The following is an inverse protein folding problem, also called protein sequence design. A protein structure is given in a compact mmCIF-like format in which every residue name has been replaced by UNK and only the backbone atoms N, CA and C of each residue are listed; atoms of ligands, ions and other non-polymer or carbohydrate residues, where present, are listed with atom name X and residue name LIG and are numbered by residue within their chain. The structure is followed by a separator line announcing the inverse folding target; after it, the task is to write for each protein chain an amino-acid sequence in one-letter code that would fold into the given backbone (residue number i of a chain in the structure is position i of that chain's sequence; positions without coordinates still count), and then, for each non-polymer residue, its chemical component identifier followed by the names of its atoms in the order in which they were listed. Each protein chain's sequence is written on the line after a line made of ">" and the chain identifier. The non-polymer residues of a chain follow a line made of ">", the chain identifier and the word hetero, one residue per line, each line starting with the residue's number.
data_IF_969125085593
#
_entry.id   IF_969125085593
#
_cell.length_a   1.000
_cell.length_b   1.000
_cell.length_c   1.000
_cell.angle_alpha   90.00
_cell.angle_beta   90.00
_cell.angle_gamma   90.00
#
_symmetry.space_group_name_H-M   'P 1'
#
loop_
_entity.id
_entity.type
_entity.pdbx_description
1 polymer ?
#
# COMPACT_ATOMS: atom_id res chain seq x y z
N UNK A 1 10.28 23.10 16.69
CA UNK A 1 9.34 22.34 16.68
C UNK A 1 8.63 21.64 15.49
N UNK A 2 8.48 22.49 14.49
CA UNK A 2 8.12 22.00 13.19
C UNK A 2 8.97 21.25 12.42
N UNK A 3 9.96 21.12 12.21
CA UNK A 3 11.09 19.55 11.91
C UNK A 3 10.64 18.34 12.01
N UNK A 4 10.80 18.57 13.60
CA UNK A 4 11.34 17.45 14.76
C UNK A 4 9.52 16.89 14.40
N UNK A 5 8.63 17.39 14.29
CA UNK A 5 6.97 16.99 13.93
C UNK A 5 7.35 16.32 12.56
N UNK A 6 7.60 16.79 11.71
CA UNK A 6 7.50 16.48 10.56
C UNK A 6 8.28 15.07 10.23
N UNK A 7 9.82 15.01 10.81
CA UNK A 7 10.32 13.38 10.74
C UNK A 7 9.96 12.53 11.93
N UNK A 8 9.11 12.50 12.79
CA UNK A 8 8.31 11.83 13.36
C UNK A 8 6.99 11.05 12.38
N UNK A 9 6.59 12.01 11.89
CA UNK A 9 5.76 12.25 10.89
C UNK A 9 5.94 11.44 9.60
N UNK A 10 7.35 11.67 9.17
CA UNK A 10 7.87 10.54 8.03
C UNK A 10 8.42 9.10 8.23
N UNK A 11 8.88 9.36 9.51
CA UNK A 11 8.72 7.89 10.51
C UNK A 11 7.56 7.37 10.26
N UNK A 12 6.71 8.09 11.13
CA UNK A 12 5.05 7.00 11.07
C UNK A 12 4.84 6.66 10.07
N UNK A 13 4.81 7.46 8.55
CA UNK A 13 4.11 6.97 7.37
C UNK A 13 4.72 6.07 6.81
N UNK A 14 6.36 5.59 7.29
CA UNK A 14 7.06 4.68 6.59
C UNK A 14 7.00 3.62 7.71
N UNK A 15 6.40 3.50 8.48
CA UNK A 15 5.77 2.46 9.58
C UNK A 15 4.66 1.45 8.19
N UNK A 16 3.55 2.45 8.29
CA UNK A 16 2.66 1.91 7.99
C UNK A 16 2.63 1.93 6.34
N UNK A 17 3.59 2.02 5.79
CA UNK A 17 3.72 1.89 4.14
C UNK A 17 4.39 0.34 4.30
N UNK A 18 5.33 0.17 5.17
CA UNK A 18 5.86 -1.30 5.55
C UNK A 18 5.20 -1.73 5.48
N UNK A 19 3.64 -1.58 6.67
CA UNK A 19 3.34 -2.73 7.09
C UNK A 19 1.70 -2.78 6.17
N UNK A 20 1.87 -1.93 5.18
CA UNK A 20 0.72 -1.78 3.97
C UNK A 20 1.41 -2.89 3.15
N UNK A 21 2.29 -2.81 2.43
CA UNK A 21 2.98 -3.57 1.65
C UNK A 21 3.01 -5.09 2.29
N UNK A 22 3.23 -5.40 3.37
CA UNK A 22 2.95 -6.62 4.21
C UNK A 22 1.71 -6.96 3.78
N UNK A 23 0.74 -6.26 4.07
CA UNK A 23 -0.65 -6.73 4.03
C UNK A 23 -0.94 -7.03 2.44
N UNK A 24 -0.12 -6.17 1.73
CA UNK A 24 -1.09 -6.62 0.08
C UNK A 24 -0.44 -7.74 -0.39
N UNK A 25 0.86 -8.01 -0.02
CA UNK A 25 1.87 -9.00 -0.53
C UNK A 25 0.74 -10.50 -0.28
N UNK A 26 0.39 -10.07 1.45
CA UNK A 26 -0.36 -11.56 1.94
C UNK A 26 -1.83 -11.56 1.61
N UNK A 27 -2.65 -10.70 0.98
CA UNK A 27 -3.45 -10.58 0.26
C UNK A 27 -3.67 -10.91 -0.79
N UNK A 28 -2.84 -10.55 -2.24
CA UNK A 28 -2.92 -10.70 -3.38
C UNK A 28 -1.69 -11.55 -4.04
N UNK A 29 -2.01 -12.82 -4.68
CA UNK A 29 -0.74 -13.27 -5.47
C UNK A 29 -0.34 -12.59 -6.87
N UNK A 30 0.83 -12.68 -7.54
CA UNK A 30 1.32 -12.32 -8.40
C UNK A 30 1.78 -10.85 -8.69
N UNK A 31 1.79 -10.12 -7.53
CA UNK A 31 1.96 -8.84 -7.45
C UNK A 31 3.93 -8.68 -7.79
N UNK A 32 4.13 -7.57 -8.46
CA UNK A 32 5.30 -7.41 -9.25
C UNK A 32 5.82 -5.92 -8.57
N UNK A 33 5.01 -4.93 -8.82
CA UNK A 33 5.30 -3.56 -7.87
C UNK A 33 4.04 -3.02 -7.17
N UNK A 34 4.69 -2.77 -5.91
CA UNK A 34 3.64 -1.98 -4.92
C UNK A 34 4.37 -0.31 -5.33
N UNK A 35 3.34 0.93 -5.45
CA UNK A 35 3.89 2.53 -5.97
C UNK A 35 2.73 2.95 -4.69
N UNK A 36 3.01 3.23 -3.74
CA UNK A 36 2.64 3.92 -2.61
C UNK A 36 2.38 5.62 -3.33
N UNK A 37 1.54 6.69 -3.00
CA UNK A 37 1.14 8.43 -3.40
C UNK A 37 0.49 8.46 -2.61
N UNK A 38 0.75 10.08 -2.03
CA UNK A 38 -0.32 10.67 -1.66
C UNK A 38 -0.43 9.88 0.01
N UNK A 39 0.07 9.92 0.99
CA UNK A 39 0.06 9.02 2.31
C UNK A 39 -1.17 10.88 2.87
N UNK A 40 -2.01 10.16 3.48
CA UNK A 40 -2.85 11.74 3.52
C UNK A 40 -2.15 11.73 5.78
N UNK A 41 -1.09 12.98 5.86
CA UNK A 41 -1.24 13.54 7.38
C UNK A 41 -2.17 13.97 7.81
N UNK A 42 -2.59 13.65 8.71
CA UNK A 42 -3.48 14.56 9.30
C UNK A 42 -2.59 14.96 11.15
N UNK A 43 -2.58 16.42 11.16
CA UNK A 43 -2.49 16.47 12.67
C UNK A 43 -3.31 15.86 13.85
N UNK A 44 -4.46 15.26 13.58
CA UNK A 44 -5.16 14.84 13.86
C UNK A 44 -5.07 13.33 14.33
N UNK A 45 -5.15 12.56 14.86
CA UNK A 45 -5.09 11.03 15.22
C UNK A 45 -6.19 10.38 14.64
N UNK A 46 -5.86 10.31 13.44
CA UNK A 46 -6.63 9.05 12.62
C UNK A 46 -6.50 8.19 11.28
N UNK A 47 -7.20 7.61 10.41
CA UNK A 47 -7.23 6.88 10.29
C UNK A 47 -5.91 6.80 8.78
N UNK A 48 -4.70 5.88 8.67
CA UNK A 48 -3.95 6.19 7.66
C UNK A 48 -4.17 5.79 6.58
N UNK A 49 -4.17 6.42 5.64
CA UNK A 49 -4.50 6.09 4.35
C UNK A 49 -3.49 6.91 2.75
N UNK A 50 -4.02 6.35 1.87
CA UNK A 50 -2.85 6.47 0.76
C UNK A 50 -3.54 6.22 -0.29
N UNK A 51 -2.75 6.73 -1.62
CA UNK A 51 -3.17 5.96 -2.79
C UNK A 51 -2.40 5.10 -3.31
N UNK A 52 -2.08 3.86 -3.66
CA UNK A 52 -1.55 2.44 -3.63
C UNK A 52 -1.90 2.51 -5.54
N UNK A 53 -1.03 2.05 -6.25
CA UNK A 53 -0.59 0.99 -7.41
C UNK A 53 -0.45 0.05 -7.40
N UNK A 54 -0.66 -0.81 -7.38
CA UNK A 54 -0.33 -2.64 -7.63
C UNK A 54 -0.25 -3.00 -9.19
N UNK A 55 0.94 -3.12 -9.29
CA UNK A 55 1.53 -3.70 -10.49
C UNK A 55 1.84 -5.15 -10.64
N UNK A 56 0.99 -6.06 -11.69
CA UNK A 56 0.88 -7.90 -11.72
C UNK A 56 1.78 -8.06 -12.26
N UNK A 57 1.85 -9.50 -12.59
CA UNK A 57 2.92 -10.44 -13.42
C UNK A 57 2.14 -10.04 -14.77
N UNK A 58 1.45 -10.42 -15.09
CA UNK A 58 0.23 -10.32 -16.22
C UNK A 58 0.56 -8.46 -17.08
N UNK A 59 1.55 -7.88 -16.25
CA UNK A 59 1.31 -6.13 -16.76
C UNK A 59 0.00 -5.63 -16.84
N UNK A 60 -1.43 -6.14 -15.91
CA UNK A 60 -2.28 -5.44 -15.31
C UNK A 60 -1.92 -5.02 -14.04
N UNK A 61 -2.56 -3.17 -14.51
CA UNK A 61 -2.20 -2.53 -13.03
C UNK A 61 -3.65 -2.33 -12.37
N UNK A 62 -4.02 -1.60 -11.08
CA UNK A 62 -5.17 -0.87 -10.58
C UNK A 62 -4.18 -0.24 -9.41
N UNK A 63 -5.07 1.44 -9.13
CA UNK A 63 -4.85 2.27 -8.59
C UNK A 63 -6.14 2.64 -8.07
N UNK A 64 -6.04 3.12 -6.11
CA UNK A 64 -7.01 3.34 -5.62
C UNK A 64 -6.58 3.21 -4.43
N UNK A 65 -7.53 4.27 -3.51
CA UNK A 65 -7.66 4.61 -2.28
C UNK A 65 -7.70 3.77 -1.56
N UNK A 66 -6.56 4.07 -0.29
CA UNK A 66 -6.99 2.02 0.22
C UNK A 66 -6.44 2.92 1.90
N UNK A 67 -7.30 2.14 2.95
CA UNK A 67 -7.10 2.35 4.30
C UNK A 67 -6.01 1.73 4.65
N UNK A 68 -5.60 1.62 5.81
CA UNK A 68 -4.76 0.59 6.51
C UNK A 68 -4.54 1.03 8.21
N UNK A 69 -4.64 -0.22 8.99
CA UNK A 69 -4.40 -0.15 10.30
C UNK A 69 -3.13 -0.85 10.30
N UNK A 70 -2.34 -0.86 11.13
CA UNK A 70 -0.79 -1.56 11.26
C UNK A 70 -0.80 -2.91 11.88
N UNK A 71 -1.84 -3.48 12.57
CA UNK A 71 -2.41 -4.62 12.99
C UNK A 71 -3.02 -5.74 12.19
N UNK A 72 -3.35 -5.14 11.16
CA UNK A 72 -3.53 -5.67 9.65
C UNK A 72 -2.75 -6.57 8.74
N UNK A 73 -2.82 -7.77 9.24
CA UNK A 73 -2.23 -8.62 8.08
C UNK A 73 -2.42 -9.13 7.14
N UNK A 74 -3.88 -8.43 6.21
CA UNK A 74 -3.86 -8.22 5.29
C UNK A 74 -4.83 -7.20 4.67
N UNK A 75 -5.28 -6.85 3.45
CA UNK A 75 -5.82 -5.57 3.47
C UNK A 75 -6.58 -5.44 1.69
N UNK A 76 -8.13 -5.82 2.02
CA UNK A 76 -9.08 -5.25 1.08
C UNK A 76 -9.79 -4.26 0.79
N UNK A 77 -9.23 -3.34 2.06
CA UNK A 77 -10.20 -1.86 1.72
C UNK A 77 -10.54 -0.83 1.07
N UNK A 78 -10.15 -1.65 -0.78
CA UNK A 78 -10.36 -0.88 -1.67
C UNK A 78 -11.47 -0.32 -2.12
N UNK A 79 -12.33 0.35 -2.48
CA UNK A 79 -13.63 0.75 -2.77
C UNK A 79 -13.32 0.65 -4.53
N UNK A 80 -14.26 -0.71 -5.37
CA UNK A 80 -14.29 -0.91 -6.19
C UNK A 80 -15.22 -1.01 -7.26
N UNK A 81 -15.28 -0.52 -8.55
CA UNK A 81 -16.40 -1.07 -9.58
C UNK A 81 -16.25 -2.78 -9.35
N UNK A 82 -17.19 -3.10 -10.22
CA UNK A 82 -17.68 -4.49 -9.88
C UNK A 82 -16.46 -5.66 -11.05
N UNK A 83 -15.80 -4.51 -12.04
CA UNK A 83 -14.77 -5.32 -13.15
C UNK A 83 -13.40 -5.28 -12.06
N UNK A 84 -13.22 -4.07 -11.29
CA UNK A 84 -12.21 -4.11 -10.72
C UNK A 84 -12.25 -5.25 -9.42
N UNK A 85 -13.28 -4.71 -8.45
CA UNK A 85 -13.56 -6.40 -7.28
C UNK A 85 -13.14 -7.76 -8.33
N UNK A 86 -13.69 -8.28 -9.30
CA UNK A 86 -13.48 -9.46 -9.85
C UNK A 86 -11.94 -9.62 -10.31
N UNK A 87 -11.39 -8.36 -10.67
CA UNK A 87 -9.79 -8.86 -10.91
C UNK A 87 -9.57 -9.16 -9.58
N UNK A 88 -9.56 -8.42 -8.29
CA UNK A 88 -8.88 -8.68 -7.11
C UNK A 88 -9.34 -9.34 -6.82
N UNK A 89 -10.54 -10.68 -6.39
CA UNK A 89 -10.67 -11.73 -5.99
C UNK A 89 -10.54 -12.81 -6.90
N UNK A 90 -10.04 -12.57 -8.15
CA UNK A 90 -9.03 -13.68 -9.33
C UNK A 90 -7.46 -13.45 -8.66
N UNK A 91 -7.15 -12.56 -7.82
CA UNK A 91 -5.91 -12.28 -7.28
C UNK A 91 -6.23 -12.46 -5.92
N UNK A 92 -7.01 -13.07 -5.09
CA UNK A 92 -6.37 -13.00 -3.78
C UNK A 92 -5.83 -14.39 -3.46
N UNK A 93 -4.56 -14.48 -2.83
CA UNK A 93 -3.76 -15.07 -2.45
C UNK A 93 -2.36 -14.61 -1.83
N UNK A 94 -1.39 -15.57 -2.05
CA UNK A 94 0.10 -14.23 -1.31
C UNK A 94 0.90 -14.39 -2.51
N UNK A 95 1.74 -13.46 -2.48
CA UNK A 95 3.04 -13.13 -3.21
C UNK A 95 4.25 -13.46 -2.86
N UNK A 96 4.69 -14.35 -2.85
CA UNK A 96 5.80 -15.23 -2.30
C UNK A 96 7.20 -14.43 -2.81
N UNK A 97 7.29 -13.87 -4.14
CA UNK A 97 8.45 -13.56 -4.82
C UNK A 97 8.65 -12.05 -4.37
N UNK A 98 10.09 -11.93 -4.45
CA UNK A 98 10.37 -10.08 -4.51
C UNK A 98 9.67 -9.54 -5.71
N UNK A 99 9.22 -8.09 -4.72
CA UNK A 99 8.89 -7.35 -5.69
C UNK A 99 9.65 -5.94 -5.68
N UNK A 100 9.14 -5.12 -6.62
CA UNK A 100 9.40 -3.64 -6.18
C UNK A 100 8.24 -3.14 -5.28
N UNK A 101 9.21 -1.85 -4.93
CA UNK A 101 8.37 -0.99 -3.48
C UNK A 101 8.74 0.35 -3.91
N UNK A 102 7.76 1.00 -4.53
CA UNK A 102 8.12 2.76 -4.81
C UNK A 102 7.15 3.50 -3.49
N UNK A 103 8.24 3.90 -2.50
CA UNK A 103 7.80 4.43 -1.33
C UNK A 103 7.06 5.93 -1.97
N UNK A 104 6.11 6.83 -0.94
CA UNK A 104 6.33 7.67 -1.25
C UNK A 104 6.62 8.93 -1.11
N UNK A 105 7.93 8.79 -0.78
CA UNK A 105 8.89 9.50 -1.02
C UNK A 105 10.04 9.50 -2.21
N UNK A 106 9.43 8.54 -2.88
CA UNK A 106 10.05 8.25 -4.12
C UNK A 106 10.99 7.51 -3.36
N UNK A 107 11.78 6.54 -2.54
CA UNK A 107 12.74 5.77 -2.32
C UNK A 107 12.01 4.36 -2.97
N UNK A 108 13.26 3.84 -3.60
CA UNK A 108 13.06 2.07 -4.13
C UNK A 108 13.37 1.24 -2.97
N UNK A 109 12.45 0.51 -3.29
CA UNK A 109 12.99 -0.94 -2.19
C UNK A 109 12.66 -2.36 -3.21
N UNK A 110 13.80 -3.16 -3.38
CA UNK A 110 13.17 -4.97 -4.04
C UNK A 110 13.19 -5.63 -2.26
N UNK A 111 12.00 -6.73 -2.03
CA UNK A 111 11.96 -7.13 -1.41
C UNK A 111 10.93 -8.33 -1.49
#
# INVERSE_FOLDING_TARGET
>A
MKEQQRKEELKRNREYEVSLVKALKNSYENIEEIKITHPVSTEIPGDWNCTVRILFNDKKSIVYNITHNLESKKNYSGKFNEKNMNFFDSRIGKTKKTIKIIFSDGQEKIQ
#
